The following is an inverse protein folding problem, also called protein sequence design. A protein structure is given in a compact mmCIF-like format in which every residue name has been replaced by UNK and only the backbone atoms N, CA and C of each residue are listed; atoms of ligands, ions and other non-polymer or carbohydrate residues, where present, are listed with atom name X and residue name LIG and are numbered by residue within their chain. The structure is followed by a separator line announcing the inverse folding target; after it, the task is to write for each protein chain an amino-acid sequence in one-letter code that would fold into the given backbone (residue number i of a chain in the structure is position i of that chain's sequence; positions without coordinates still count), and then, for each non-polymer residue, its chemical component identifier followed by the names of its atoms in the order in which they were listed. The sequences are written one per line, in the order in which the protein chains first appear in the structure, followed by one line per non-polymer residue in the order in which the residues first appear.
data_IF_803621297533
#
_entry.id   IF_803621297533
#
_cell.length_a   1.000
_cell.length_b   1.000
_cell.length_c   1.000
_cell.angle_alpha   90.00
_cell.angle_beta   90.00
_cell.angle_gamma   90.00
#
_symmetry.space_group_name_H-M   'P 1'
#
loop_
_entity.id
_entity.type
_entity.pdbx_description
1 polymer ?
#
# COMPACT_ATOMS: atom_id res chain seq x y z
N UNK A 1 -39.48 -50.18 -7.66
CA UNK A 1 -39.33 -49.27 -6.28
C UNK A 1 -37.65 -48.99 -6.11
N UNK A 2 -36.96 -49.83 -6.78
CA UNK A 2 -35.17 -49.36 -6.69
C UNK A 2 -34.98 -47.98 -7.78
N UNK A 3 -35.63 -47.82 -8.85
CA UNK A 3 -34.85 -46.97 -9.88
C UNK A 3 -35.46 -45.59 -9.29
N UNK A 4 -36.27 -45.81 -9.11
CA UNK A 4 -36.95 -44.15 -8.70
C UNK A 4 -36.26 -43.57 -7.37
N UNK A 5 -36.07 -44.42 -6.50
CA UNK A 5 -35.27 -44.06 -5.15
C UNK A 5 -33.94 -43.65 -5.92
N UNK A 6 -32.88 -43.98 -6.64
CA UNK A 6 -31.55 -44.31 -7.30
C UNK A 6 -31.48 -42.50 -8.39
N UNK A 7 -32.86 -42.25 -8.97
CA UNK A 7 -33.10 -40.78 -9.66
C UNK A 7 -33.33 -39.80 -8.12
N UNK A 8 -33.71 -40.09 -7.62
CA UNK A 8 -34.10 -39.06 -6.44
C UNK A 8 -32.91 -38.72 -6.06
N UNK A 9 -31.86 -39.81 -5.53
CA UNK A 9 -30.79 -39.77 -4.79
C UNK A 9 -29.46 -38.93 -5.51
N UNK A 10 -29.44 -39.27 -6.86
CA UNK A 10 -28.84 -38.40 -7.69
C UNK A 10 -28.99 -37.06 -8.21
N UNK A 11 -30.47 -36.89 -8.17
CA UNK A 11 -31.40 -35.30 -8.17
C UNK A 11 -30.74 -34.53 -7.05
N UNK A 12 -30.53 -35.27 -5.57
CA UNK A 12 -30.15 -34.82 -4.63
C UNK A 12 -28.75 -34.38 -4.23
N UNK A 13 -28.03 -35.37 -5.03
CA UNK A 13 -26.40 -35.65 -4.50
C UNK A 13 -26.14 -33.67 -5.54
N UNK A 14 -26.81 -34.23 -7.08
CA UNK A 14 -26.26 -33.16 -8.16
C UNK A 14 -26.70 -31.87 -7.93
N UNK A 15 -27.62 -31.54 -7.02
CA UNK A 15 -27.55 -30.25 -6.04
C UNK A 15 -27.31 -29.93 -5.32
N UNK A 16 -26.74 -30.95 -4.28
CA UNK A 16 -25.82 -30.91 -3.39
C UNK A 16 -24.24 -30.13 -3.92
N UNK A 17 -23.86 -30.98 -4.81
CA UNK A 17 -22.70 -30.51 -5.39
C UNK A 17 -22.50 -29.08 -6.41
N UNK A 18 -23.51 -28.62 -6.67
CA UNK A 18 -23.95 -27.54 -7.67
C UNK A 18 -23.84 -26.41 -6.23
N UNK A 19 -24.42 -26.69 -4.90
CA UNK A 19 -24.79 -25.62 -4.48
C UNK A 19 -23.39 -25.84 -3.82
N UNK A 20 -22.93 -26.83 -3.09
CA UNK A 20 -21.51 -26.84 -2.38
C UNK A 20 -20.30 -26.15 -3.22
N UNK A 21 -20.46 -26.19 -5.18
CA UNK A 21 -19.24 -25.51 -5.89
C UNK A 21 -19.54 -23.85 -5.84
N UNK A 22 -21.27 -23.67 -5.74
CA UNK A 22 -21.51 -22.19 -6.18
C UNK A 22 -21.28 -21.83 -4.73
N UNK A 23 -21.31 -21.86 -3.54
CA UNK A 23 -21.00 -21.23 -2.21
C UNK A 23 -19.47 -21.51 -1.92
N UNK A 24 -18.87 -22.06 -2.01
CA UNK A 24 -17.52 -22.31 -2.33
C UNK A 24 -16.86 -20.79 -3.18
N UNK A 25 -17.35 -21.15 -4.17
CA UNK A 25 -16.66 -19.81 -5.71
C UNK A 25 -17.07 -18.60 -4.48
N UNK A 26 -18.26 -18.58 -4.50
CA UNK A 26 -18.78 -17.09 -3.68
C UNK A 26 -18.01 -16.73 -2.68
N UNK A 27 -17.86 -17.40 -1.64
CA UNK A 27 -17.21 -17.50 -0.74
C UNK A 27 -15.48 -17.16 -0.47
N UNK A 28 -14.97 -17.72 -1.51
CA UNK A 28 -13.37 -17.80 -1.86
C UNK A 28 -13.33 -16.49 -2.74
N UNK A 29 -14.13 -16.12 -3.70
CA UNK A 29 -13.74 -14.73 -4.61
C UNK A 29 -14.19 -13.61 -3.50
N UNK A 30 -15.18 -13.58 -2.60
CA UNK A 30 -15.39 -12.51 -1.72
C UNK A 30 -14.22 -12.64 -0.83
N UNK A 31 -13.31 -13.59 -0.40
CA UNK A 31 -12.81 -13.18 0.87
C UNK A 31 -11.54 -13.35 0.36
N UNK A 32 -10.85 -13.29 -0.90
CA UNK A 32 -10.02 -13.68 -1.87
C UNK A 32 -9.73 -11.96 -2.61
N UNK A 33 -10.95 -11.82 -2.96
CA UNK A 33 -11.15 -10.16 -3.34
C UNK A 33 -11.23 -9.14 -2.05
N UNK A 34 -11.78 -9.38 -0.66
CA UNK A 34 -11.47 -8.40 0.15
C UNK A 34 -10.44 -8.26 0.82
N UNK A 35 -9.40 -9.50 0.85
CA UNK A 35 -7.99 -9.59 1.26
C UNK A 35 -6.94 -9.10 0.38
N UNK A 36 -6.99 -9.56 -0.69
CA UNK A 36 -6.31 -8.62 -1.95
C UNK A 36 -6.25 -7.20 -1.64
N UNK A 37 -7.75 -6.60 -1.88
CA UNK A 37 -7.91 -5.05 -1.95
C UNK A 37 -7.60 -4.91 -0.70
N UNK A 38 -7.58 -5.11 0.33
CA UNK A 38 -7.10 -4.58 1.57
C UNK A 38 -5.89 -4.82 1.67
N UNK A 39 -5.27 -5.57 1.73
CA UNK A 39 -3.42 -5.52 1.10
C UNK A 39 -2.85 -4.86 0.65
N UNK A 40 -3.45 -4.98 -0.75
CA UNK A 40 -2.74 -3.78 -2.19
C UNK A 40 -3.18 -3.12 -1.70
N UNK A 41 -4.41 -2.19 -1.34
CA UNK A 41 -4.95 -0.97 -1.16
C UNK A 41 -3.34 -0.43 0.17
N UNK A 42 -3.21 -1.22 1.33
CA UNK A 42 -2.06 -0.18 2.38
C UNK A 42 -0.90 -0.30 2.00
N UNK A 43 -0.70 -1.56 1.44
CA UNK A 43 1.07 -1.27 0.68
C UNK A 43 0.96 -0.35 -0.10
N UNK A 44 0.38 0.23 -0.78
CA UNK A 44 0.50 0.68 -2.29
C UNK A 44 0.17 2.01 -1.87
N UNK A 45 -1.25 2.41 -0.77
CA UNK A 45 -0.90 3.66 -0.11
C UNK A 45 0.39 4.45 0.90
N UNK A 46 0.56 2.95 1.86
CA UNK A 46 2.08 3.43 2.68
C UNK A 46 3.06 3.68 1.76
N UNK A 47 3.60 3.00 0.40
CA UNK A 47 4.63 3.10 -0.32
C UNK A 47 4.47 4.61 -1.44
N UNK A 48 3.36 4.91 -1.51
CA UNK A 48 2.99 5.66 -2.39
C UNK A 48 3.24 7.35 -1.22
N UNK A 49 2.60 7.34 -0.22
CA UNK A 49 3.00 8.38 0.23
C UNK A 49 4.43 8.30 1.15
N UNK A 50 4.54 7.41 1.22
CA UNK A 50 6.13 7.31 2.09
C UNK A 50 7.41 8.13 0.66
N UNK A 51 7.02 7.67 -0.44
CA UNK A 51 8.00 7.46 -1.47
C UNK A 51 7.60 9.45 -1.80
N UNK A 52 6.37 9.82 -1.99
CA UNK A 52 6.32 10.89 -2.45
C UNK A 52 6.65 12.31 -1.41
N UNK A 53 6.23 11.73 0.03
CA UNK A 53 7.21 12.88 0.80
C UNK A 53 8.60 12.67 0.82
N UNK A 54 8.84 11.52 0.99
CA UNK A 54 10.74 11.96 0.26
C UNK A 54 11.13 12.57 -0.66
N UNK A 55 10.38 12.30 -2.22
CA UNK A 55 10.99 12.95 -3.03
C UNK A 55 10.44 14.58 -3.12
N UNK A 56 9.20 15.18 -2.31
CA UNK A 56 9.07 16.19 -1.95
C UNK A 56 10.17 16.90 -1.40
N UNK A 57 10.38 16.17 0.15
CA UNK A 57 11.25 16.92 0.10
C UNK A 57 12.56 16.90 -0.28
N UNK A 58 13.43 16.34 -1.15
CA UNK A 58 14.65 16.17 -1.62
C UNK A 58 14.46 17.48 -3.01
N UNK A 59 13.54 17.48 -3.61
CA UNK A 59 13.28 18.55 -4.46
C UNK A 59 13.50 20.18 -4.23
N UNK A 60 12.61 19.94 -2.20
CA UNK A 60 12.74 21.03 -1.65
C UNK A 60 13.81 21.26 -0.94
N UNK A 61 15.20 20.32 -0.98
CA UNK A 61 16.31 20.35 -0.82
C UNK A 61 17.05 21.13 -1.77
N UNK A 62 16.71 20.42 -3.07
CA UNK A 62 17.98 20.89 -3.59
C UNK A 62 17.18 22.09 -4.65
N UNK A 63 15.95 22.34 -4.44
CA UNK A 63 15.70 23.73 -5.20
C UNK A 63 16.05 24.97 -4.27
N UNK A 64 16.46 24.74 -2.79
CA UNK A 64 16.76 25.33 -1.98
C UNK A 64 18.30 25.81 -2.05
N UNK A 65 18.88 24.43 -2.01
CA UNK A 65 20.72 24.78 -2.47
C UNK A 65 20.72 25.51 -3.78
N UNK A 66 20.24 25.31 -4.66
CA UNK A 66 20.12 26.31 -6.22
C UNK A 66 20.19 27.70 -5.42
N UNK A 67 19.35 27.97 -4.85
CA UNK A 67 18.91 29.37 -4.43
C UNK A 67 20.10 29.68 -3.39
N UNK A 68 20.97 29.02 -2.97
CA UNK A 68 22.06 29.13 -2.01
C UNK A 68 21.67 29.40 -0.53
N UNK A 69 20.78 28.90 -0.51
CA UNK A 69 19.98 28.81 1.13
C UNK A 69 20.82 28.13 2.02
N UNK A 70 21.00 28.12 3.13
CA UNK A 70 22.28 27.88 4.58
C UNK A 70 21.38 26.53 4.81
N UNK A 71 22.02 25.65 5.49
CA UNK A 71 21.48 24.61 6.02
C UNK A 71 20.68 24.90 6.94
N UNK A 72 20.70 25.64 7.88
CA UNK A 72 19.50 26.18 9.22
C UNK A 72 18.67 26.51 8.43
N UNK A 73 18.25 27.26 6.96
CA UNK A 73 17.28 27.79 6.27
C UNK A 73 16.50 26.36 6.29
N UNK A 74 16.99 25.56 5.31
CA UNK A 74 16.53 24.85 5.07
C UNK A 74 15.89 23.71 5.71
N UNK A 75 16.44 23.22 6.51
CA UNK A 75 16.30 22.06 8.07
C UNK A 75 15.42 23.08 8.64
N UNK A 76 15.05 24.54 8.99
CA UNK A 76 14.09 24.72 9.56
C UNK A 76 12.80 25.15 8.82
N UNK A 77 12.39 25.24 7.43
CA UNK A 77 11.67 24.81 6.44
C UNK A 77 10.92 23.23 6.25
N UNK A 78 11.81 22.50 6.68
CA UNK A 78 12.03 20.90 6.31
C UNK A 78 10.68 20.45 8.07
N UNK A 79 11.26 20.91 9.00
CA UNK A 79 10.66 21.17 10.47
C UNK A 79 9.57 21.88 10.07
N UNK A 80 9.44 23.08 9.17
CA UNK A 80 7.88 23.90 9.56
C UNK A 80 7.07 23.41 8.57
N UNK A 81 7.39 22.98 7.26
CA UNK A 81 6.28 22.42 5.99
C UNK A 81 6.00 21.18 6.45
N UNK A 82 7.19 20.10 6.79
CA UNK A 82 6.66 18.07 6.92
C UNK A 82 6.36 17.79 8.37
N UNK A 83 6.37 19.03 9.48
CA UNK A 83 6.14 18.60 10.80
C UNK A 83 6.97 17.54 11.09
N UNK A 84 8.43 17.54 10.71
CA UNK A 84 9.90 17.13 10.93
C UNK A 84 10.30 16.85 12.55
N UNK A 85 10.99 16.14 12.74
CA UNK A 85 11.67 16.88 13.94
C UNK A 85 12.98 17.51 13.67
N UNK A 86 13.61 18.27 14.24
CA UNK A 86 15.08 18.90 13.74
C UNK A 86 16.02 17.58 13.41
N UNK A 87 15.55 16.55 14.18
CA UNK A 87 16.86 15.43 13.70
C UNK A 87 16.56 14.76 12.22
N UNK A 88 15.48 14.44 12.02
CA UNK A 88 14.67 13.97 10.72
C UNK A 88 14.83 14.90 9.50
N UNK A 89 14.88 16.11 9.87
CA UNK A 89 15.45 17.13 9.10
C UNK A 89 16.99 17.38 8.48
N UNK A 90 17.52 17.13 9.83
CA UNK A 90 18.92 16.90 9.56
C UNK A 90 19.36 15.83 8.81
N UNK A 91 18.92 14.67 9.16
CA UNK A 91 18.95 13.43 8.25
C UNK A 91 18.86 13.60 6.52
N UNK A 92 17.45 14.05 6.41
CA UNK A 92 16.92 14.15 4.97
C UNK A 92 18.04 15.31 4.34
N UNK A 93 18.34 16.52 5.16
CA UNK A 93 19.32 17.00 4.64
C UNK A 93 20.30 16.94 4.43
N UNK A 94 21.09 15.64 4.84
CA UNK A 94 22.67 15.06 5.36
C UNK A 94 22.33 14.20 3.87
N UNK A 95 21.42 13.56 3.69
CA UNK A 95 21.20 12.28 2.51
C UNK A 95 21.41 12.89 1.41
N UNK A 96 20.27 14.07 1.08
CA UNK A 96 20.48 15.05 0.09
C UNK A 96 21.67 15.71 -0.94
N UNK A 97 21.31 16.46 0.40
CA UNK A 97 22.34 17.87 0.30
C UNK A 97 23.86 17.59 0.36
N UNK A 98 24.61 17.20 0.41
CA UNK A 98 25.90 16.94 0.45
C UNK A 98 26.23 15.72 -0.93
N UNK A 99 26.75 15.83 -2.03
CA UNK A 99 26.69 15.19 -3.12
C UNK A 99 28.24 14.15 -2.70
N UNK A 100 28.71 14.67 -1.69
CA UNK A 100 30.05 13.58 -1.32
C UNK A 100 29.47 12.98 -0.48
N UNK A 101 28.67 12.55 -0.35
CA UNK A 101 28.17 11.67 0.97
C UNK A 101 27.83 9.76 0.25
N UNK A 102 28.05 9.60 -0.71
CA UNK A 102 28.28 8.67 -1.77
C UNK A 102 29.62 7.75 -2.24
#
# INVERSE_FOLDING_TARGET
MCDAIRELFADELEEGVKRGVQLGKEQGLEQGLKQGLQQGLEQGLQQGLEQGLEQGIRALILDNLEERKTKEQITAKLVKRFELSPENAETYFNKYGNPTAQ
#
